data_IF_924812675113
#
_entry.id   IF_924812675113
#
_cell.length_a   1.000
_cell.length_b   1.000
_cell.length_c   1.000
_cell.angle_alpha   90.00
_cell.angle_beta   90.00
_cell.angle_gamma   90.00
#
_symmetry.space_group_name_H-M   'P 1'
#
loop_
_entity.id
_entity.type
_entity.pdbx_description
1 polymer ?
#
# COMPACT_ATOMS: atom_id res chain seq x y z
N UNK A 1 -5.92 -0.44 -7.87
CA UNK A 1 -4.58 0.16 -8.56
C UNK A 1 -5.64 1.31 -9.89
N UNK A 2 -6.25 0.90 -10.66
CA UNK A 2 -6.79 1.82 -11.30
C UNK A 2 -7.24 3.02 -11.02
N UNK A 3 -8.10 2.50 -10.15
CA UNK A 3 -9.23 4.05 -9.36
C UNK A 3 -7.83 4.93 -8.89
N UNK A 4 -6.91 4.77 -8.21
CA UNK A 4 -5.63 5.80 -7.91
C UNK A 4 -5.30 6.29 -8.65
N UNK A 5 -5.22 5.22 -9.79
CA UNK A 5 -3.74 6.14 -11.15
C UNK A 5 -4.37 7.02 -11.67
N UNK A 6 -5.89 6.59 -11.89
CA UNK A 6 -6.97 7.89 -12.17
C UNK A 6 -7.06 9.22 -11.79
N UNK A 7 -7.36 8.93 -10.01
CA UNK A 7 -7.09 9.81 -9.31
C UNK A 7 -6.01 10.92 -9.76
N UNK A 8 -4.93 10.13 -9.45
CA UNK A 8 -3.95 11.48 -9.57
C UNK A 8 -3.33 11.47 -11.00
N UNK A 9 -3.93 11.00 -11.75
CA UNK A 9 -3.47 11.23 -13.16
C UNK A 9 -4.34 12.35 -14.00
N UNK A 10 -5.69 12.27 -12.96
CA UNK A 10 -6.99 13.79 -13.23
C UNK A 10 -6.06 14.76 -12.38
N UNK A 11 -5.74 14.55 -11.05
CA UNK A 11 -4.74 15.75 -10.75
C UNK A 11 -4.01 16.26 -11.21
N UNK A 12 -3.13 15.70 -12.20
CA UNK A 12 -2.08 16.20 -13.02
C UNK A 12 -2.59 16.90 -14.49
N UNK A 13 -4.20 16.90 -14.56
CA UNK A 13 -4.74 17.46 -15.67
C UNK A 13 -4.92 17.07 -16.93
N UNK A 14 -4.75 15.46 -16.48
CA UNK A 14 -5.13 14.24 -17.65
C UNK A 14 -6.41 14.31 -17.87
N UNK A 15 -6.99 13.31 -19.25
CA UNK A 15 -8.24 13.01 -19.22
C UNK A 15 -7.96 11.85 -19.26
N UNK A 16 -9.18 11.42 -18.50
CA UNK A 16 -8.75 9.83 -18.03
C UNK A 16 -10.15 8.99 -17.72
N UNK A 17 -10.58 8.03 -18.64
CA UNK A 17 -11.63 7.40 -18.43
C UNK A 17 -10.88 5.72 -17.99
N UNK A 18 -11.89 5.76 -17.09
CA UNK A 18 -11.49 4.47 -16.05
C UNK A 18 -12.49 3.35 -16.40
N UNK A 19 -12.64 2.55 -16.97
CA UNK A 19 -13.06 1.13 -17.63
C UNK A 19 -13.34 -0.31 -16.47
N UNK A 20 -13.89 -0.56 -15.61
CA UNK A 20 -14.58 -1.86 -14.74
C UNK A 20 -15.59 -2.56 -15.39
N UNK A 21 -15.33 -3.73 -15.77
CA UNK A 21 -15.88 -4.72 -16.10
C UNK A 21 -17.55 -5.22 -15.00
N UNK A 22 -16.82 -5.33 -14.12
CA UNK A 22 -18.09 -5.93 -13.22
C UNK A 22 -17.84 -4.27 -11.91
N UNK A 23 -17.78 -4.47 -10.59
CA UNK A 23 -17.96 -3.41 -9.56
C UNK A 23 -16.64 -2.95 -9.16
N UNK A 24 -16.48 -1.63 -9.20
CA UNK A 24 -14.98 -0.99 -8.48
C UNK A 24 -14.87 -1.58 -6.84
N UNK A 25 -13.42 -2.34 -7.19
CA UNK A 25 -12.75 -2.64 -6.18
C UNK A 25 -13.70 -4.30 -5.66
N UNK A 26 -14.21 -5.13 -6.32
CA UNK A 26 -14.78 -6.60 -6.05
C UNK A 26 -13.81 -7.62 -6.10
N UNK A 27 -12.71 -7.37 -6.68
CA UNK A 27 -11.64 -8.24 -6.83
C UNK A 27 -10.25 -8.52 -5.71
N UNK A 28 -9.31 -8.31 -6.16
CA UNK A 28 -7.95 -8.64 -4.95
C UNK A 28 -8.29 -7.09 -3.83
N UNK A 29 -8.98 -5.98 -4.48
CA UNK A 29 -8.75 -4.44 -3.73
C UNK A 29 -9.60 -5.08 -2.34
N UNK A 30 -11.08 -5.90 -2.60
CA UNK A 30 -12.15 -5.90 -1.78
C UNK A 30 -11.81 -7.11 -0.67
N UNK A 31 -11.00 -7.79 -1.01
CA UNK A 31 -10.79 -9.03 -0.29
C UNK A 31 -9.83 -9.15 0.10
N UNK A 32 -8.31 -8.24 0.14
CA UNK A 32 -7.47 -8.54 1.01
C UNK A 32 -7.54 -7.57 2.58
N UNK A 33 -6.61 -8.31 2.76
CA UNK A 33 -6.68 -7.88 4.85
C UNK A 33 -5.81 -6.22 4.61
N UNK A 34 -5.75 -5.74 3.87
CA UNK A 34 -5.84 -3.99 4.67
C UNK A 34 -4.62 -3.81 4.84
N UNK A 35 -3.87 -4.34 4.90
CA UNK A 35 -2.59 -4.11 5.82
C UNK A 35 -1.54 -3.19 5.07
N UNK A 36 -1.02 -1.88 5.47
CA UNK A 36 -0.15 -1.41 4.79
C UNK A 36 0.91 -1.37 5.32
N UNK A 37 2.01 -1.77 4.92
CA UNK A 37 3.44 -2.08 5.63
C UNK A 37 4.61 -1.46 4.75
N UNK A 38 5.61 -1.34 5.47
CA UNK A 38 6.77 -1.02 4.58
C UNK A 38 7.88 -1.95 5.12
N UNK A 39 7.68 -2.64 6.28
CA UNK A 39 8.31 -3.62 6.79
C UNK A 39 8.29 -5.09 5.61
N UNK A 40 9.73 -5.87 5.82
CA UNK A 40 10.05 -7.42 4.38
C UNK A 40 9.34 -6.73 3.27
N UNK A 41 9.99 -5.70 2.87
CA UNK A 41 10.24 -5.65 1.29
C UNK A 41 11.92 -5.82 0.90
N UNK A 42 11.13 -5.83 -0.66
CA UNK A 42 12.67 -5.69 -1.41
C UNK A 42 13.63 -3.94 -0.95
N UNK A 43 14.68 -3.74 -1.28
CA UNK A 43 15.37 -2.59 -0.33
C UNK A 43 14.83 -1.28 -1.67
N UNK A 44 15.01 -2.14 -3.09
CA UNK A 44 14.27 -1.22 -4.39
C UNK A 44 13.17 -0.72 -4.31
N UNK A 45 11.93 -1.52 -2.95
CA UNK A 45 10.66 -0.89 -2.95
C UNK A 45 10.59 -0.10 -1.90
N UNK A 46 11.15 0.63 -0.77
CA UNK A 46 11.42 0.75 -0.39
C UNK A 46 10.91 2.20 0.34
N UNK A 47 11.83 3.11 -1.22
CA UNK A 47 11.17 4.07 -1.77
C UNK A 47 9.83 4.38 -1.89
N UNK A 48 9.26 3.57 -2.63
CA UNK A 48 8.06 3.83 -3.05
C UNK A 48 6.98 3.34 -2.28
N UNK A 49 7.45 2.25 -0.85
CA UNK A 49 6.48 1.98 0.13
C UNK A 49 6.55 3.17 1.27
N UNK A 50 7.36 4.18 0.90
CA UNK A 50 7.58 5.24 2.04
C UNK A 50 6.60 6.31 1.07
N UNK A 51 6.68 6.61 -0.11
CA UNK A 51 5.97 7.55 -0.65
C UNK A 51 4.50 6.96 -0.53
N UNK A 52 4.08 5.49 -0.72
CA UNK A 52 2.67 5.30 -0.72
C UNK A 52 2.56 5.95 1.07
N UNK A 53 2.78 5.23 1.84
CA UNK A 53 3.09 5.49 2.98
C UNK A 53 2.15 7.02 3.16
N UNK A 54 3.36 7.77 2.72
CA UNK A 54 2.84 9.41 2.79
C UNK A 54 1.26 9.89 2.64
N UNK A 55 0.92 8.96 1.37
CA UNK A 55 -0.42 9.27 1.15
C UNK A 55 -1.17 8.50 2.12
N UNK A 56 -0.85 7.22 2.31
CA UNK A 56 -2.04 7.33 3.72
C UNK A 56 -2.80 7.63 4.56
N UNK A 57 -1.33 8.05 4.92
CA UNK A 57 -1.88 9.55 6.26
C UNK A 57 -2.58 11.16 5.43
N UNK A 58 -2.70 10.64 4.50
CA UNK A 58 -3.39 12.01 4.11
C UNK A 58 -4.63 12.12 3.29
N UNK A 59 -5.51 10.70 3.77
CA UNK A 59 -6.66 10.16 2.76
C UNK A 59 -7.92 11.35 2.88
N UNK A 60 -7.98 11.91 4.31
CA UNK A 60 -9.10 12.90 4.25
C UNK A 60 -8.58 13.56 3.56
N UNK A 61 -7.56 14.44 3.67
CA UNK A 61 -7.28 15.70 2.61
C UNK A 61 -7.56 15.08 1.25
N UNK A 62 -6.51 13.68 1.06
CA UNK A 62 -6.83 13.32 -0.59
C UNK A 62 -8.32 13.44 -0.98
N UNK A 63 -9.50 12.47 -0.41
CA UNK A 63 -10.40 12.13 -1.16
C UNK A 63 -11.69 11.96 -0.10
N UNK A 64 -11.32 13.31 0.92
CA UNK A 64 -12.60 13.61 1.68
C UNK A 64 -12.96 12.57 2.73
N UNK A 65 -12.36 11.15 2.91
CA UNK A 65 -13.25 9.94 3.09
C UNK A 65 -11.95 9.66 4.52
N UNK A 66 -12.19 9.08 5.41
CA UNK A 66 -11.10 8.97 6.55
C UNK A 66 -10.28 7.34 6.19
N UNK A 67 -11.56 6.50 5.35
CA UNK A 67 -11.51 5.03 5.38
C UNK A 67 -10.65 4.29 6.55
N UNK A 68 -10.65 4.75 7.60
CA UNK A 68 -10.52 4.24 8.77
C UNK A 68 -8.89 3.57 9.03
N UNK A 69 -7.90 4.88 8.78
CA UNK A 69 -6.83 4.02 8.68
C UNK A 69 -5.83 4.23 9.87
N UNK A 70 -5.41 3.07 10.53
CA UNK A 70 -5.16 3.14 11.63
C UNK A 70 -3.45 2.62 11.49
N UNK A 71 -2.54 3.75 11.76
CA UNK A 71 -0.82 3.67 11.93
C UNK A 71 -0.27 2.92 13.53
N UNK A 72 -0.70 1.59 13.04
CA UNK A 72 -0.64 0.91 13.91
C UNK A 72 1.12 0.10 14.57
N UNK A 73 1.29 0.05 13.20
CA UNK A 73 2.87 -0.35 13.35
C UNK A 73 2.59 -1.76 12.61
N UNK A 74 3.72 -2.72 12.26
CA UNK A 74 3.61 -4.16 12.27
C UNK A 74 4.57 -4.68 13.03
N UNK A 75 4.77 -5.95 13.54
CA UNK A 75 5.69 -7.06 14.38
C UNK A 75 5.97 -8.16 13.45
N UNK A 76 6.92 -8.34 13.61
CA UNK A 76 7.75 -9.76 12.84
C UNK A 76 7.87 -10.42 14.01
N UNK A 77 7.30 -11.81 15.06
CA UNK A 77 7.44 -12.45 15.41
C UNK A 77 8.68 -13.50 15.11
N UNK A 78 10.15 -13.91 15.75
CA UNK A 78 11.04 -14.48 15.38
C UNK A 78 10.77 -16.03 16.70
N UNK A 79 10.61 -16.77 16.37
CA UNK A 79 10.26 -18.31 16.67
C UNK A 79 11.46 -19.16 17.10
N UNK A 80 12.77 -18.82 16.00
CA UNK A 80 14.07 -19.49 16.14
C UNK A 80 15.13 -18.50 16.11
N UNK A 81 16.14 -19.07 16.79
CA UNK A 81 17.67 -18.36 16.44
C UNK A 81 17.75 -18.38 14.83
N UNK A 82 17.79 -19.06 14.08
CA UNK A 82 18.08 -19.14 12.96
C UNK A 82 17.27 -18.19 11.83
N UNK A 83 16.18 -17.50 12.45
CA UNK A 83 15.10 -16.84 12.17
C UNK A 83 15.58 -15.50 11.97
N UNK A 84 16.31 -14.97 13.38
CA UNK A 84 16.92 -13.46 13.72
C UNK A 84 18.34 -13.23 12.58
N UNK A 85 18.80 -14.17 11.96
CA UNK A 85 19.51 -13.80 11.09
C UNK A 85 19.45 -13.07 9.67
N UNK A 86 18.21 -13.81 9.09
CA UNK A 86 16.88 -13.80 8.30
C UNK A 86 16.04 -13.07 8.42
N UNK A 87 15.55 -12.29 9.62
CA UNK A 87 14.48 -11.37 9.69
C UNK A 87 15.21 -10.10 9.46
N UNK A 88 14.96 -9.65 7.76
CA UNK A 88 15.18 -8.93 7.19
C UNK A 88 14.40 -7.22 7.39
N UNK A 89 15.13 -5.86 8.08
CA UNK A 89 14.75 -5.19 7.80
C UNK A 89 13.91 -4.49 6.42
N UNK A 90 14.53 -5.44 5.66
CA UNK A 90 14.16 -5.00 4.60
C UNK A 90 14.11 -6.67 2.85
N UNK A 91 13.18 -7.63 3.18
CA UNK A 91 13.05 -8.85 2.72
C UNK A 91 13.55 -8.77 1.21
N UNK A 92 14.64 -9.59 0.92
CA UNK A 92 14.97 -9.99 -0.47
C UNK A 92 14.43 -11.20 -0.64
N UNK A 93 13.53 -11.18 -1.55
CA UNK A 93 13.01 -12.10 -2.35
C UNK A 93 12.40 -11.58 -3.68
N UNK A 94 12.96 -11.25 -5.19
CA UNK A 94 11.81 -11.48 -6.12
C UNK A 94 11.29 -12.44 -6.69
#
# INVERSE_FOLDING_TARGET
MGSSSAFFLRQHGRSVTLLERDQIGQYASGVNFGNVRRQGRFLGQLELSSRSWALWKRLPELIGEDLEFIPSGHMRVCYREDEIAVAPISSQKA
#
